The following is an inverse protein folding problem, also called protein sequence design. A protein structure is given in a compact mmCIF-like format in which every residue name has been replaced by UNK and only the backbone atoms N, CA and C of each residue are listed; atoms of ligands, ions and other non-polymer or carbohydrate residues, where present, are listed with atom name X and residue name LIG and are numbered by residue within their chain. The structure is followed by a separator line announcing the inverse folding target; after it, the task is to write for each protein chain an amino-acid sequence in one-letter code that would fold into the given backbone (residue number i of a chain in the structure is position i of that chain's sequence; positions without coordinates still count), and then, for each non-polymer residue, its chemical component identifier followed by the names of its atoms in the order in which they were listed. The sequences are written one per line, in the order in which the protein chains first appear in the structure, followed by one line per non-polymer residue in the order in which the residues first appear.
data_IF_016360975969
#
_entry.id   IF_016360975969
#
_cell.length_a   1.000
_cell.length_b   1.000
_cell.length_c   1.000
_cell.angle_alpha   90.00
_cell.angle_beta   90.00
_cell.angle_gamma   90.00
#
_symmetry.space_group_name_H-M   'P 1'
#
loop_
_entity.id
_entity.type
_entity.pdbx_description
1 polymer ?
#
# COMPACT_ATOMS: atom_id res chain seq x y z
N UNK A 1 -0.25 0.64 0.52
CA UNK A 1 -0.52 0.20 -1.01
C UNK A 1 -2.02 0.10 -1.13
N UNK A 2 -3.08 0.08 -2.15
CA UNK A 2 -4.46 -0.39 -2.31
C UNK A 2 -5.12 0.58 -1.63
N UNK A 3 -4.80 2.13 -1.46
CA UNK A 3 -5.47 2.81 -0.40
C UNK A 3 -4.88 4.05 -0.64
N UNK A 4 -3.87 4.69 -0.53
CA UNK A 4 -3.03 5.70 -0.55
C UNK A 4 -3.31 6.57 -1.80
N UNK A 5 -4.36 7.29 -1.49
CA UNK A 5 -4.18 8.12 -2.63
C UNK A 5 -4.67 9.57 -2.09
N UNK A 6 -4.93 9.86 -0.77
CA UNK A 6 -5.23 11.15 -0.08
C UNK A 6 -3.33 11.43 0.42
N UNK A 7 -3.45 12.80 0.26
CA UNK A 7 -1.84 13.34 0.42
C UNK A 7 -2.32 14.96 1.16
N UNK A 8 -1.83 14.95 2.35
CA UNK A 8 -2.17 15.89 3.63
C UNK A 8 -1.37 17.43 2.71
N UNK A 9 -1.54 18.62 2.60
CA UNK A 9 -0.75 19.65 1.85
C UNK A 9 -0.69 20.88 3.31
N UNK A 10 0.58 21.27 3.30
CA UNK A 10 0.76 22.46 4.19
C UNK A 10 0.14 24.09 4.29
N UNK A 11 0.12 23.82 2.83
CA UNK A 11 -1.40 25.22 2.55
C UNK A 11 -2.15 24.61 1.86
N UNK A 12 -3.39 24.85 2.08
CA UNK A 12 -4.93 24.80 1.12
C UNK A 12 -4.48 25.39 -0.30
N UNK A 13 -3.86 26.21 -0.51
CA UNK A 13 -3.61 27.14 -2.27
C UNK A 13 -2.28 26.50 -2.56
N UNK A 14 -2.39 26.63 -3.95
CA UNK A 14 -0.91 26.38 -4.54
C UNK A 14 -1.13 27.97 -5.76
N UNK A 15 0.08 28.22 -5.91
CA UNK A 15 0.01 29.82 -6.57
C UNK A 15 0.91 28.98 -7.79
N UNK A 16 0.78 29.66 -8.60
CA UNK A 16 1.72 29.45 -10.06
C UNK A 16 1.13 30.75 -11.15
N UNK A 17 2.51 31.54 -11.31
CA UNK A 17 2.39 32.30 -12.46
C UNK A 17 1.09 33.48 -12.12
N UNK A 18 1.27 33.63 -11.02
CA UNK A 18 0.17 34.55 -10.09
C UNK A 18 -1.39 34.26 -10.32
N UNK A 19 -1.24 33.03 -10.32
CA UNK A 19 -3.05 32.52 -10.17
C UNK A 19 -2.89 31.07 -9.16
N UNK A 20 -4.56 31.51 -8.54
CA UNK A 20 -4.29 30.72 -7.13
C UNK A 20 -5.33 29.93 -7.45
N UNK A 21 -4.95 28.31 -6.99
CA UNK A 21 -5.93 27.33 -6.92
C UNK A 21 -5.51 26.51 -5.70
N UNK A 22 -7.17 25.96 -5.66
CA UNK A 22 -6.56 24.96 -4.41
C UNK A 22 -5.63 23.64 -5.03
N UNK A 23 -5.21 23.34 -3.72
CA UNK A 23 -3.72 22.67 -3.50
C UNK A 23 -4.59 21.16 -4.20
N UNK A 24 -3.17 20.42 -4.86
CA UNK A 24 -3.86 19.00 -5.25
C UNK A 24 -3.57 18.02 -3.90
N UNK A 25 -5.06 17.51 -3.32
CA UNK A 25 -4.93 16.76 -1.96
C UNK A 25 -4.76 15.14 -2.36
N UNK A 26 -4.67 14.53 -3.71
CA UNK A 26 -4.96 13.15 -3.96
C UNK A 26 -5.89 13.25 -4.73
N UNK A 27 -5.42 11.76 -5.67
CA UNK A 27 -6.83 11.16 -6.64
C UNK A 27 -7.52 11.01 -6.20
N UNK A 28 -8.39 10.89 -4.73
CA UNK A 28 -9.24 10.67 -3.82
C UNK A 28 -10.29 11.78 -3.53
N UNK A 29 -9.53 12.83 -4.04
CA UNK A 29 -9.90 14.22 -3.45
C UNK A 29 -10.29 14.94 -4.79
N UNK A 30 -9.51 15.05 -5.48
CA UNK A 30 -9.13 16.09 -6.80
C UNK A 30 -8.08 15.77 -7.65
N UNK A 31 -7.78 16.74 -9.11
CA UNK A 31 -6.86 16.50 -9.97
C UNK A 31 -5.77 16.76 -9.71
N UNK A 32 -4.46 16.42 -10.11
CA UNK A 32 -3.33 16.63 -10.04
C UNK A 32 -2.93 17.98 -10.89
N UNK A 33 -3.55 18.17 -11.86
CA UNK A 33 -3.87 19.43 -12.94
C UNK A 33 -3.79 20.68 -12.67
N UNK A 34 -3.08 21.68 -12.77
CA UNK A 34 -3.14 22.71 -12.56
C UNK A 34 -4.09 23.81 -13.00
N UNK A 35 -5.36 23.46 -13.21
CA UNK A 35 -6.57 23.98 -13.81
C UNK A 35 -7.58 23.84 -12.64
N UNK A 36 -8.81 24.95 -13.09
CA UNK A 36 -9.58 25.15 -12.13
C UNK A 36 -10.87 23.92 -11.62
N UNK A 37 -11.16 23.19 -13.33
CA UNK A 37 -12.05 21.93 -13.06
C UNK A 37 -11.24 21.30 -12.31
N UNK A 38 -10.01 20.64 -12.47
CA UNK A 38 -9.30 19.71 -11.92
C UNK A 38 -8.83 19.88 -10.38
N UNK A 39 -8.74 20.95 -9.89
CA UNK A 39 -8.48 21.61 -8.43
C UNK A 39 -9.79 21.50 -7.69
N UNK A 40 -11.28 21.19 -8.05
CA UNK A 40 -12.69 21.08 -7.53
C UNK A 40 -12.62 19.99 -6.78
N UNK A 41 -12.76 19.63 -5.56
CA UNK A 41 -12.74 18.63 -4.71
C UNK A 41 -14.16 17.56 -5.36
N UNK A 42 -14.04 16.31 -6.16
CA UNK A 42 -15.10 15.87 -6.66
C UNK A 42 -15.07 14.13 -5.87
N UNK A 43 -16.19 14.11 -5.33
CA UNK A 43 -16.78 13.02 -4.17
C UNK A 43 -16.61 11.49 -4.92
N UNK A 44 -16.88 11.61 -6.75
CA UNK A 44 -17.13 10.58 -7.03
C UNK A 44 -15.38 10.20 -7.74
N UNK A 45 -14.56 10.56 -6.60
CA UNK A 45 -12.97 9.91 -7.05
C UNK A 45 -12.90 9.44 -5.87
N UNK A 46 -14.01 9.17 -4.62
CA UNK A 46 -13.78 8.42 -3.40
C UNK A 46 -14.03 6.57 -4.07
N UNK A 47 -15.14 6.64 -4.66
CA UNK A 47 -15.87 5.52 -5.63
C UNK A 47 -14.38 5.00 -6.28
N UNK A 48 -13.51 5.85 -7.33
CA UNK A 48 -12.61 6.04 -8.15
C UNK A 48 -11.65 5.10 -7.12
N UNK A 49 -11.21 5.74 -5.98
CA UNK A 49 -10.20 5.14 -5.31
C UNK A 49 -10.38 3.79 -4.53
N UNK A 50 -11.52 3.61 -4.54
CA UNK A 50 -12.10 1.92 -4.05
C UNK A 50 -11.82 1.46 -5.20
N UNK A 51 -12.43 1.61 -5.96
CA UNK A 51 -12.20 0.56 -6.87
C UNK A 51 -10.88 0.48 -7.80
N UNK A 52 -10.33 1.20 -7.76
CA UNK A 52 -8.92 0.75 -7.55
C UNK A 52 -8.34 0.12 -6.98
N UNK A 53 -8.29 0.67 -5.69
CA UNK A 53 -8.17 -0.49 -4.07
C UNK A 53 -8.39 -1.65 -4.27
N UNK A 54 -9.74 -1.63 -4.92
CA UNK A 54 -10.21 -3.79 -4.38
C UNK A 54 -9.47 -4.28 -5.66
N UNK A 55 -8.77 -3.43 -6.93
CA UNK A 55 -8.70 -3.85 -8.20
C UNK A 55 -6.77 -4.36 -7.88
N UNK A 56 -6.48 -3.31 -7.51
CA UNK A 56 -4.69 -3.65 -7.21
C UNK A 56 -4.75 -4.47 -5.69
N UNK A 57 -5.63 -4.79 -4.62
CA UNK A 57 -5.45 -5.98 -3.82
C UNK A 57 -5.85 -6.87 -4.02
N UNK A 58 -6.93 -6.95 -4.88
CA UNK A 58 -7.39 -8.60 -5.64
C UNK A 58 -5.79 -9.02 -6.08
N UNK A 59 -5.38 -8.46 -7.20
CA UNK A 59 -3.73 -8.91 -8.04
C UNK A 59 -2.98 -9.08 -6.92
N UNK A 60 -2.66 -8.29 -5.68
CA UNK A 60 -1.62 -8.45 -4.90
C UNK A 60 -1.97 -9.56 -3.87
N UNK A 61 -2.97 -9.87 -4.05
CA UNK A 61 -3.38 -11.25 -2.65
C UNK A 61 -3.54 -12.82 -3.87
N UNK A 62 -3.60 -12.40 -5.66
CA UNK A 62 -3.01 -13.65 -6.91
C UNK A 62 -1.65 -13.50 -6.35
N UNK A 63 -0.78 -12.44 -6.58
CA UNK A 63 0.68 -12.91 -6.63
C UNK A 63 1.18 -13.67 -5.01
N UNK A 64 0.27 -12.66 -4.01
CA UNK A 64 0.40 -13.55 -2.82
C UNK A 64 0.41 -14.90 -2.49
N UNK A 65 -0.83 -15.63 -2.67
CA UNK A 65 -0.92 -16.57 -2.97
C UNK A 65 -1.11 -17.94 -4.07
N UNK A 66 -0.57 -17.48 -5.15
CA UNK A 66 -0.76 -17.73 -7.02
C UNK A 66 0.38 -18.15 -7.09
N UNK A 67 1.65 -18.23 -5.65
CA UNK A 67 3.10 -18.82 -6.37
C UNK A 67 3.94 -17.76 -7.33
N UNK A 68 3.27 -16.28 -7.58
CA UNK A 68 4.62 -15.61 -7.68
C UNK A 68 5.37 -15.46 -6.66
N UNK A 69 4.80 -15.33 -5.87
CA UNK A 69 5.84 -15.18 -4.48
C UNK A 69 6.26 -15.76 -3.65
N UNK A 70 6.34 -17.43 -4.46
CA UNK A 70 7.09 -18.80 -4.35
C UNK A 70 8.80 -17.94 -3.77
N UNK A 71 9.06 -18.76 -2.49
CA UNK A 71 10.20 -18.18 -1.89
C UNK A 71 11.28 -18.12 -3.15
N UNK A 72 11.37 -19.29 -4.36
CA UNK A 72 12.16 -19.69 -5.45
C UNK A 72 12.45 -18.42 -6.46
N UNK A 73 11.20 -17.21 -6.66
CA UNK A 73 11.54 -16.09 -7.51
C UNK A 73 11.83 -15.26 -6.21
N UNK A 74 12.36 -15.07 -5.51
CA UNK A 74 12.65 -13.88 -4.62
C UNK A 74 14.02 -13.83 -4.64
N UNK A 75 15.18 -15.20 -4.95
CA UNK A 75 16.43 -14.93 -5.49
C UNK A 75 16.62 -14.39 -6.74
N UNK A 76 15.45 -15.03 -7.86
CA UNK A 76 15.68 -14.47 -8.88
C UNK A 76 15.44 -12.60 -9.13
N UNK A 77 14.17 -12.41 -8.19
CA UNK A 77 14.34 -10.73 -8.33
C UNK A 77 15.35 -9.67 -7.75
N UNK A 78 16.62 -10.56 -7.16
CA UNK A 78 17.44 -10.13 -6.64
C UNK A 78 18.61 -9.33 -7.79
N UNK A 79 18.56 -10.37 -8.79
CA UNK A 79 19.55 -10.74 -9.52
C UNK A 79 20.08 -9.20 -10.46
N UNK A 80 18.98 -8.73 -10.75
CA UNK A 80 19.17 -7.38 -12.15
C UNK A 80 19.34 -6.41 -11.76
N UNK A 81 19.80 -6.26 -10.64
CA UNK A 81 19.76 -4.69 -9.80
C UNK A 81 21.30 -4.59 -9.45
N UNK A 82 22.03 -5.45 -9.20
CA UNK A 82 22.73 -5.90 -8.68
C UNK A 82 24.19 -6.23 -9.64
N UNK A 83 23.95 -6.08 -10.53
CA UNK A 83 25.14 -6.40 -11.83
C UNK A 83 25.83 -5.51 -12.15
N UNK A 84 26.19 -4.46 -11.46
CA UNK A 84 26.71 -3.71 -11.96
C UNK A 84 27.28 -2.68 -10.67
N UNK A 85 27.67 -2.93 -9.52
CA UNK A 85 27.66 -2.23 -8.20
C UNK A 85 28.69 -3.39 -7.15
N UNK A 86 29.35 -2.74 -6.21
CA UNK A 86 30.35 -3.24 -4.93
C UNK A 86 29.14 -3.83 -4.02
N UNK A 87 28.39 -2.92 -3.60
CA UNK A 87 27.24 -3.28 -2.71
C UNK A 87 26.36 -4.95 -3.52
N UNK A 88 26.43 -5.13 -4.55
CA UNK A 88 26.07 -5.89 -5.71
C UNK A 88 27.04 -7.17 -5.00
N UNK A 89 28.10 -7.32 -4.92
CA UNK A 89 28.67 -9.00 -4.19
C UNK A 89 28.21 -9.21 -3.00
N UNK A 90 27.49 -8.17 -2.02
CA UNK A 90 27.22 -8.31 -0.67
C UNK A 90 25.64 -8.94 -0.62
N UNK A 91 25.19 -8.45 -2.04
CA UNK A 91 24.05 -8.97 -2.02
C UNK A 91 23.65 -10.58 -2.80
N UNK A 92 24.66 -10.84 -3.69
CA UNK A 92 24.64 -11.83 -4.52
C UNK A 92 25.09 -12.87 -3.17
N UNK A 93 25.87 -12.51 -2.05
CA UNK A 93 26.47 -13.52 -1.15
C UNK A 93 25.27 -14.13 -0.31
N UNK A 94 23.98 -12.83 0.18
CA UNK A 94 23.06 -13.52 0.63
C UNK A 94 22.01 -14.15 0.03
N UNK A 95 21.70 -13.33 -1.37
CA UNK A 95 21.36 -14.30 -2.01
C UNK A 95 21.30 -16.00 -2.53
N UNK A 96 22.82 -16.18 -2.76
CA UNK A 96 23.46 -17.48 -2.52
C UNK A 96 22.94 -18.23 -0.73
N UNK A 97 23.07 -17.46 -0.08
CA UNK A 97 22.84 -18.57 1.36
C UNK A 97 21.41 -18.90 1.36
N UNK A 98 20.10 -17.69 0.94
CA UNK A 98 19.00 -18.02 0.66
C UNK A 98 18.87 -19.36 -0.04
N UNK A 99 19.44 -19.13 -1.05
CA UNK A 99 19.09 -20.24 -2.35
C UNK A 99 19.68 -21.79 -1.50
N UNK A 100 20.92 -21.92 -0.67
CA UNK A 100 21.21 -22.88 -0.11
C UNK A 100 20.42 -23.29 1.08
N UNK A 101 19.47 -22.72 2.00
CA UNK A 101 18.89 -22.69 3.12
C UNK A 101 17.26 -23.41 2.31
N UNK A 102 16.79 -22.76 1.26
CA UNK A 102 16.14 -23.38 0.48
C UNK A 102 16.05 -24.88 -0.17
N UNK A 103 17.33 -24.87 -0.66
CA UNK A 103 17.58 -26.74 -1.35
C UNK A 103 17.89 -27.37 0.34
N UNK A 104 18.10 -26.79 1.67
CA UNK A 104 18.37 -27.88 2.59
C UNK A 104 16.79 -28.22 3.05
N UNK A 105 15.69 -27.33 3.22
CA UNK A 105 14.70 -27.40 3.44
C UNK A 105 13.69 -28.35 2.42
N UNK A 106 14.13 -28.18 1.13
CA UNK A 106 13.58 -29.19 -0.04
C UNK A 106 14.18 -30.63 0.71
N UNK A 107 15.61 -31.13 0.43
CA UNK A 107 16.31 -32.38 1.21
C UNK A 107 15.42 -32.51 2.40
N UNK A 108 15.03 -32.06 3.19
CA UNK A 108 14.48 -32.15 4.06
C UNK A 108 12.85 -32.67 4.55
N UNK A 109 12.73 -32.70 2.99
CA UNK A 109 11.25 -33.15 2.94
C UNK A 109 10.05 -31.76 2.99
N UNK A 110 10.48 -30.69 3.12
CA UNK A 110 9.86 -29.33 2.86
C UNK A 110 10.03 -28.85 1.01
N UNK A 111 9.26 -29.64 0.48
CA UNK A 111 9.13 -29.64 -1.44
C UNK A 111 8.70 -28.57 -1.83
N UNK A 112 9.09 -28.18 -2.78
CA UNK A 112 8.20 -27.17 -3.85
C UNK A 112 6.62 -26.59 -3.32
N UNK A 113 6.11 -27.42 -3.34
CA UNK A 113 4.29 -27.57 -2.83
C UNK A 113 4.12 -27.18 -1.99
N UNK A 114 5.13 -26.99 -0.68
CA UNK A 114 4.71 -26.85 0.39
C UNK A 114 3.79 -25.39 0.60
N UNK A 115 3.10 -25.56 1.66
CA UNK A 115 2.54 -23.59 1.95
C UNK A 115 3.50 -22.66 1.65
N UNK A 116 4.15 -23.18 2.82
CA UNK A 116 5.08 -22.02 3.41
C UNK A 116 6.05 -21.74 2.05
N UNK A 117 6.12 -22.44 0.96
CA UNK A 117 7.03 -22.53 -0.21
C UNK A 117 6.68 -21.50 -1.09
N UNK A 118 5.11 -21.63 -0.93
CA UNK A 118 4.32 -21.29 -2.37
C UNK A 118 3.22 -19.57 -1.82
N UNK A 119 3.57 -19.39 -0.79
CA UNK A 119 2.50 -18.18 0.03
C UNK A 119 3.28 -17.66 0.70
N UNK A 120 2.77 -15.97 0.53
CA UNK A 120 3.40 -14.98 1.70
C UNK A 120 2.14 -14.14 2.47
N UNK A 121 1.61 -13.81 3.24
CA UNK A 121 1.12 -13.14 3.79
C UNK A 121 1.50 -11.80 3.30
N UNK A 122 0.11 -11.13 2.62
CA UNK A 122 0.68 -9.60 2.59
C UNK A 122 -0.64 -8.95 2.83
N UNK A 123 0.02 -7.44 3.54
CA UNK A 123 -0.68 -6.61 4.12
C UNK A 123 -0.81 -5.37 3.75
N UNK A 124 -1.92 -4.21 3.54
CA UNK A 124 -2.43 -3.06 2.71
C UNK A 124 -2.36 -2.14 4.27
N UNK A 125 -1.55 -1.08 3.96
CA UNK A 125 -2.04 -0.17 4.64
C UNK A 125 -1.87 1.35 3.70
N UNK A 126 -2.64 2.15 4.51
CA UNK A 126 -2.59 3.74 3.83
C UNK A 126 -2.23 4.96 5.20
N UNK A 127 -2.56 5.75 5.11
CA UNK A 127 -2.94 7.48 6.02
C UNK A 127 -4.30 7.67 5.79
N UNK A 128 -4.61 7.01 7.05
CA UNK A 128 -6.43 7.39 7.55
C UNK A 128 -6.23 8.82 7.16
N UNK A 129 -6.66 9.95 6.46
CA UNK A 129 -6.93 10.76 5.67
C UNK A 129 -7.85 11.99 5.66
N UNK A 130 -8.46 10.60 4.81
CA UNK A 130 -9.93 11.31 4.34
C UNK A 130 -11.46 10.65 5.04
N UNK A 131 -11.57 11.14 6.04
CA UNK A 131 -12.67 10.23 6.81
C UNK A 131 -13.97 9.94 6.75
N UNK A 132 -14.41 10.82 5.27
CA UNK A 132 -15.63 10.58 5.02
C UNK A 132 -15.79 9.04 4.23
N UNK A 133 -14.23 8.46 3.37
CA UNK A 133 -13.86 7.41 3.02
C UNK A 133 -13.73 6.30 3.84
N UNK A 134 -13.01 6.74 4.95
CA UNK A 134 -12.30 5.42 6.10
C UNK A 134 -14.33 5.14 7.03
N UNK A 135 -14.63 6.14 7.39
CA UNK A 135 -16.16 5.83 7.87
C UNK A 135 -17.29 4.94 6.72
N UNK A 136 -16.97 4.89 5.66
CA UNK A 136 -17.98 4.25 4.57
C UNK A 136 -17.78 3.08 4.71
N UNK A 137 -15.89 2.54 4.70
CA UNK A 137 -15.17 1.23 4.81
C UNK A 137 -15.31 0.66 6.07
N UNK A 138 -15.55 1.66 7.34
CA UNK A 138 -15.84 0.85 8.40
C UNK A 138 -17.06 -0.44 8.89
N UNK A 139 -16.77 -0.84 9.47
CA UNK A 139 -17.88 -2.48 9.66
C UNK A 139 -17.72 -3.15 10.93
N UNK A 140 -18.61 -3.52 11.65
CA UNK A 140 -18.86 -4.29 12.58
C UNK A 140 -18.53 -5.69 12.13
N UNK A 141 -17.37 -6.34 12.96
CA UNK A 141 -17.58 -7.63 12.92
C UNK A 141 -18.26 -8.64 13.43
N UNK A 142 -18.91 -9.62 12.45
CA UNK A 142 -19.89 -10.22 12.85
C UNK A 142 -19.44 -11.31 14.45
N UNK A 143 -18.11 -11.24 14.68
CA UNK A 143 -17.86 -12.46 16.25
C UNK A 143 -17.79 -11.55 16.98
N UNK A 144 -16.85 -10.61 17.04
CA UNK A 144 -16.36 -9.62 18.45
C UNK A 144 -17.35 -8.87 18.21
N UNK A 145 -18.47 -8.31 17.31
CA UNK A 145 -18.78 -6.70 17.59
C UNK A 145 -17.87 -5.70 17.67
N UNK A 146 -17.00 -5.61 17.19
CA UNK A 146 -15.99 -4.81 17.06
C UNK A 146 -15.57 -3.83 15.69
N UNK A 147 -15.79 -2.47 16.26
CA UNK A 147 -15.89 -1.78 14.68
C UNK A 147 -14.40 -1.96 13.96
N UNK A 148 -13.87 -2.28 12.68
CA UNK A 148 -12.78 -2.25 12.11
C UNK A 148 -13.19 -1.64 10.55
N UNK A 149 -12.39 -0.28 10.50
CA UNK A 149 -12.07 0.14 9.41
C UNK A 149 -11.59 -0.57 8.25
N UNK A 150 -12.32 -1.35 7.16
CA UNK A 150 -11.79 -2.30 6.36
C UNK A 150 -11.36 -1.89 5.10
N UNK A 151 -11.04 -0.79 5.08
CA UNK A 151 -10.43 0.27 3.71
C UNK A 151 -8.80 -0.44 3.98
N UNK A 152 -7.98 -0.89 4.81
CA UNK A 152 -7.01 -1.91 4.73
C UNK A 152 -6.72 -2.39 6.27
N UNK A 153 -5.66 -3.05 6.27
CA UNK A 153 -5.31 -3.76 7.64
C UNK A 153 -4.27 -3.22 8.35
N UNK A 154 -4.00 -2.36 8.50
CA UNK A 154 -3.52 -1.35 8.90
C UNK A 154 -3.20 0.48 8.58
N UNK A 155 -4.01 1.26 9.93
CA UNK A 155 -3.84 2.75 9.21
C UNK A 155 -3.05 3.15 9.93
N UNK A 156 -2.40 4.70 9.91
CA UNK A 156 -1.83 5.61 10.18
C UNK A 156 -2.12 6.87 10.36
N UNK A 157 -2.07 7.68 11.51
CA UNK A 157 -2.42 8.80 11.73
C UNK A 157 -1.42 9.48 11.36
N UNK A 158 -1.37 10.66 10.30
CA UNK A 158 -0.26 11.70 9.58
C UNK A 158 0.39 12.50 10.74
N UNK A 159 1.37 13.02 10.39
CA UNK A 159 2.19 13.99 11.35
C UNK A 159 1.52 15.41 11.34
N UNK A 160 0.59 15.70 10.75
CA UNK A 160 -0.37 16.99 10.70
C UNK A 160 -1.57 16.88 11.20
N UNK A 161 -1.95 15.64 11.58
CA UNK A 161 -3.17 14.91 11.95
C UNK A 161 -3.27 14.53 13.03
N UNK A 162 -2.19 14.46 13.85
CA UNK A 162 -2.41 13.53 14.99
C UNK A 162 -2.62 14.59 16.27
N UNK A 163 -3.05 15.92 16.22
CA UNK A 163 -3.78 16.93 17.66
C UNK A 163 -4.38 15.56 17.93
N UNK A 164 -4.48 15.18 19.71
CA UNK A 164 -5.07 14.19 20.40
C UNK A 164 -6.63 14.89 20.55
N UNK A 165 -6.89 15.96 20.79
CA UNK A 165 -7.93 15.90 20.43
C UNK A 165 -9.43 16.51 18.95
N UNK A 166 -7.82 15.72 18.15
CA UNK A 166 -8.28 16.24 16.52
C UNK A 166 -9.34 14.87 16.08
N UNK A 167 -9.84 14.71 14.70
CA UNK A 167 -10.74 14.07 14.76
C UNK A 167 -10.28 12.69 13.88
N UNK A 168 -8.60 12.46 13.56
CA UNK A 168 -8.57 11.38 13.23
C UNK A 168 -7.97 10.44 14.13
N UNK A 169 -7.55 11.13 15.41
CA UNK A 169 -7.09 10.55 16.56
C UNK A 169 -8.37 10.00 17.37
N UNK A 170 -9.25 10.68 17.19
CA UNK A 170 -10.62 10.33 17.80
C UNK A 170 -11.62 8.81 16.82
N UNK A 171 -11.25 9.01 16.01
CA UNK A 171 -11.32 8.00 14.68
C UNK A 171 -10.56 6.68 14.96
#
# INVERSE_FOLDING_TARGET
MAGQFAKPRSDSFEEKDGVKLPSYRGDNVNGDAFDVESRVPDPQRMMRAYTQSVATLNLLRAFATGGYAAMQRVSQWNLDFAKNSEQGDRYRELGHRVDEALGFMSAAGLGVGHPIMTTTEFWTSHECLLLPYEQALTREDSTSGLYYDCSAHMLWVGERTRQLDGAHVEF
#
